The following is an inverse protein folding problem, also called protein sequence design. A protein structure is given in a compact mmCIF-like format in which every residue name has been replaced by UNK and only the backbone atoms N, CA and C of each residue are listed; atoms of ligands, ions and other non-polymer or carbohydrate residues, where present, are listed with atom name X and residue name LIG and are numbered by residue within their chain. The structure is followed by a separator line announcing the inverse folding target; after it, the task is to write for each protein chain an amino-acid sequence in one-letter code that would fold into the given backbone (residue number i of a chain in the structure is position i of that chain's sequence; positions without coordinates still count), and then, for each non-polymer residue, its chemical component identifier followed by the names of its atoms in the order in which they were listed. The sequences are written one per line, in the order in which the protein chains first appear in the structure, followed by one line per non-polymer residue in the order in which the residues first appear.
data_IF_633373209061
#
_entry.id   IF_633373209061
#
_cell.length_a   1.000
_cell.length_b   1.000
_cell.length_c   1.000
_cell.angle_alpha   90.00
_cell.angle_beta   90.00
_cell.angle_gamma   90.00
#
_symmetry.space_group_name_H-M   'P 1'
#
loop_
_entity.id
_entity.type
_entity.pdbx_description
1 polymer ?
#
# COMPACT_ATOMS: atom_id res chain seq x y z
N UNK A 1 8.76 13.87 11.35
CA UNK A 1 8.03 12.66 10.86
C UNK A 1 8.35 12.76 9.42
N UNK A 2 9.10 12.37 8.65
CA UNK A 2 9.69 11.96 7.37
C UNK A 2 9.15 11.30 6.48
N UNK A 3 8.76 9.98 7.07
CA UNK A 3 7.86 9.04 5.44
C UNK A 3 6.75 9.34 6.02
N UNK A 4 5.67 10.03 6.69
CA UNK A 4 4.47 10.81 6.41
C UNK A 4 4.18 12.21 5.60
N UNK A 5 5.33 12.60 4.83
CA UNK A 5 5.31 13.49 3.40
C UNK A 5 5.98 12.69 2.32
N UNK A 6 6.25 11.34 2.61
CA UNK A 6 6.77 10.38 1.44
C UNK A 6 5.49 9.64 0.94
N UNK A 7 5.01 8.96 1.95
CA UNK A 7 3.85 8.05 2.13
C UNK A 7 2.85 8.09 2.63
N UNK A 8 2.19 9.37 1.83
CA UNK A 8 0.61 9.78 2.51
C UNK A 8 -0.53 8.97 2.03
N UNK A 9 -1.11 9.11 3.10
CA UNK A 9 -2.78 8.54 3.45
C UNK A 9 -3.65 9.35 4.02
N UNK A 10 -4.60 10.10 3.20
CA UNK A 10 -5.84 11.19 3.31
C UNK A 10 -6.76 10.31 4.10
N UNK A 11 -6.86 11.39 5.08
CA UNK A 11 -7.71 10.77 6.28
C UNK A 11 -9.62 10.53 5.94
N UNK A 12 -9.39 11.58 4.96
CA UNK A 12 -10.87 11.62 4.44
C UNK A 12 -11.63 10.43 3.33
N UNK A 13 -10.43 9.40 3.06
CA UNK A 13 -10.43 8.03 2.25
C UNK A 13 -10.29 6.92 3.16
N UNK A 14 -9.88 7.18 4.52
CA UNK A 14 -9.90 5.82 5.44
C UNK A 14 -11.30 5.71 5.98
N UNK A 15 -10.98 7.00 6.46
CA UNK A 15 -12.26 7.34 7.60
C UNK A 15 -12.38 5.98 9.01
N UNK A 16 -10.79 6.13 9.31
CA UNK A 16 -10.88 4.55 10.23
C UNK A 16 -9.58 4.84 11.05
N UNK A 17 -9.75 5.30 12.32
CA UNK A 17 -8.80 5.58 12.71
C UNK A 17 -7.41 4.42 13.48
N UNK A 18 -8.12 3.13 13.19
CA UNK A 18 -7.29 2.28 13.17
C UNK A 18 -6.36 2.38 12.16
N UNK A 19 -6.55 2.01 10.81
CA UNK A 19 -6.10 2.25 9.99
C UNK A 19 -5.08 3.21 10.22
N UNK A 20 -5.11 4.10 10.43
CA UNK A 20 -4.34 5.49 10.28
C UNK A 20 -3.62 4.97 11.42
N UNK A 21 -3.64 4.61 12.27
CA UNK A 21 -2.61 4.49 13.41
C UNK A 21 -1.87 3.21 13.01
N UNK A 22 -2.66 2.37 12.59
CA UNK A 22 -1.48 1.21 11.44
C UNK A 22 -0.23 1.84 10.89
N UNK A 23 -0.68 2.45 10.60
CA UNK A 23 0.14 2.95 9.42
C UNK A 23 1.52 4.09 10.07
N UNK A 24 0.43 4.38 10.55
CA UNK A 24 1.28 5.70 11.42
C UNK A 24 2.75 4.35 12.36
N UNK A 25 2.47 3.78 12.97
CA UNK A 25 2.70 3.02 13.79
C UNK A 25 4.32 2.17 12.99
N UNK A 26 3.79 1.94 11.86
CA UNK A 26 4.70 1.34 10.50
C UNK A 26 5.52 2.30 10.48
N UNK A 27 5.46 3.51 9.90
CA UNK A 27 6.30 4.62 10.24
C UNK A 27 7.28 4.83 10.87
N UNK A 28 6.29 4.79 12.29
CA UNK A 28 7.93 4.64 13.55
C UNK A 28 8.38 3.60 14.06
N UNK A 29 7.74 2.15 13.40
CA UNK A 29 8.81 1.58 13.36
C UNK A 29 10.02 1.42 12.51
N UNK A 30 9.91 1.54 11.32
CA UNK A 30 11.10 2.12 10.15
C UNK A 30 11.99 3.24 10.31
N UNK A 31 11.34 4.58 11.37
CA UNK A 31 12.12 5.58 11.34
C UNK A 31 13.34 5.41 11.28
N UNK A 32 14.26 4.56 11.39
CA UNK A 32 15.47 4.69 11.31
C UNK A 32 16.15 2.97 10.92
N UNK A 33 15.25 2.56 9.93
CA UNK A 33 15.19 0.95 9.66
C UNK A 33 15.47 1.00 8.44
N UNK A 34 15.33 -0.38 7.49
CA UNK A 34 15.48 -0.60 6.50
C UNK A 34 14.49 -0.29 5.73
N UNK A 35 14.35 0.97 4.77
CA UNK A 35 13.78 1.37 3.63
C UNK A 35 12.42 0.36 2.90
N UNK A 36 13.88 -0.63 2.13
CA UNK A 36 12.93 -1.30 1.31
C UNK A 36 12.00 -2.05 2.20
N UNK A 37 12.17 -2.33 3.83
CA UNK A 37 11.13 -3.13 4.18
C UNK A 37 10.16 -2.22 4.25
N UNK A 38 10.24 -0.98 4.64
CA UNK A 38 9.28 -0.12 4.89
C UNK A 38 8.11 -0.67 3.46
N UNK A 39 8.85 -0.49 2.60
CA UNK A 39 8.14 -0.27 1.20
C UNK A 39 7.56 -1.26 1.04
N UNK A 40 7.80 -2.50 1.40
CA UNK A 40 7.11 -3.87 1.17
C UNK A 40 6.16 -3.83 2.32
N UNK A 41 5.89 -3.52 3.68
CA UNK A 41 5.11 -3.81 4.73
C UNK A 41 3.95 -2.51 4.55
N UNK A 42 4.31 -1.52 3.99
CA UNK A 42 3.65 -0.22 3.59
C UNK A 42 2.62 -0.38 2.29
N UNK A 43 3.43 -1.20 1.29
CA UNK A 43 2.60 -1.60 0.05
C UNK A 43 1.01 -2.67 0.45
N UNK A 44 0.98 -3.55 1.82
CA UNK A 44 0.31 -4.01 2.37
C UNK A 44 0.09 -3.59 3.58
N UNK A 45 0.07 -2.57 3.60
CA UNK A 45 -0.75 -2.17 5.52
C UNK A 45 -2.21 -1.45 4.55
N UNK A 46 -3.00 -2.00 5.46
CA UNK A 46 -4.78 -1.74 5.48
C UNK A 46 -5.13 -0.08 4.60
N UNK A 47 -4.46 0.96 5.59
CA UNK A 47 -4.46 2.64 5.17
C UNK A 47 -4.03 2.32 4.00
N UNK A 48 -3.26 2.36 3.04
CA UNK A 48 -2.56 2.17 1.92
C UNK A 48 -2.78 1.55 0.17
N UNK A 49 -3.62 0.41 1.05
CA UNK A 49 -4.45 -0.63 0.32
C UNK A 49 -5.90 0.26 -0.15
N UNK A 50 -6.02 0.92 0.39
CA UNK A 50 -7.60 1.54 0.64
C UNK A 50 -7.02 3.26 -0.21
N UNK A 51 -5.99 3.49 0.14
CA UNK A 51 -6.00 4.72 -0.33
C UNK A 51 -5.82 4.76 -1.73
N UNK A 52 -4.92 3.72 -2.06
CA UNK A 52 -4.23 3.33 -3.91
C UNK A 52 -4.94 2.26 -4.58
N UNK A 53 -6.98 1.85 -3.97
CA UNK A 53 -7.31 1.04 -4.20
C UNK A 53 -7.28 0.10 -4.66
N UNK A 54 -5.40 -0.93 -3.83
CA UNK A 54 -5.17 -1.48 -3.85
C UNK A 54 -6.14 -3.12 -3.65
N UNK A 55 -7.32 -2.53 -2.48
CA UNK A 55 -8.30 -3.63 -2.42
C UNK A 55 -9.10 -4.13 -4.09
N UNK A 56 -9.16 -3.17 -4.86
CA UNK A 56 -10.03 -3.61 -5.67
C UNK A 56 -8.66 -4.06 -7.13
N UNK A 57 -7.68 -4.47 -6.57
CA UNK A 57 -6.56 -4.57 -7.54
C UNK A 57 -6.84 -6.05 -8.26
N UNK A 58 -7.19 -7.08 -9.00
CA UNK A 58 -7.59 -8.28 -8.98
C UNK A 58 -6.49 -8.73 -10.16
N UNK A 59 -6.31 -9.60 -10.38
CA UNK A 59 -6.29 -10.58 -11.32
C UNK A 59 -6.50 -10.23 -12.60
N UNK A 60 -7.91 -10.47 -12.64
CA UNK A 60 -8.99 -9.80 -14.15
C UNK A 60 -8.55 -8.35 -14.48
N UNK A 61 -8.19 -7.48 -13.65
CA UNK A 61 -8.56 -5.93 -13.42
C UNK A 61 -7.10 -5.45 -12.90
N UNK A 62 -5.79 -5.82 -13.13
CA UNK A 62 -4.78 -5.31 -12.26
C UNK A 62 -4.65 -3.59 -12.64
N UNK A 63 -4.43 -3.11 -11.60
CA UNK A 63 -3.70 -1.76 -11.00
C UNK A 63 -2.71 -1.31 -11.34
N UNK A 64 -2.88 -0.95 -13.11
CA UNK A 64 -1.81 -0.37 -13.40
C UNK A 64 -1.12 1.48 -12.09
N UNK A 65 -2.14 1.89 -12.12
CA UNK A 65 -2.34 3.24 -11.41
C UNK A 65 -1.16 3.16 -10.32
N UNK A 66 -1.66 2.04 -8.58
CA UNK A 66 -1.06 2.02 -7.73
C UNK A 66 0.25 1.48 -7.88
N UNK A 67 0.71 0.76 -8.89
CA UNK A 67 1.95 -0.11 -9.96
C UNK A 67 3.04 1.12 -9.81
N UNK A 68 2.37 2.03 -10.67
CA UNK A 68 3.12 3.23 -11.05
C UNK A 68 3.25 4.02 -10.28
N UNK A 69 2.32 4.53 -9.29
CA UNK A 69 2.73 5.72 -8.26
C UNK A 69 4.27 5.18 -7.16
N UNK A 70 3.75 3.61 -7.01
CA UNK A 70 4.55 2.93 -5.82
C UNK A 70 6.47 3.09 -6.40
N UNK A 71 6.14 2.88 -7.78
CA UNK A 71 7.51 3.37 -8.84
C UNK A 71 8.29 4.59 -8.42
N UNK A 72 7.16 5.37 -8.67
CA UNK A 72 7.47 6.99 -9.38
C UNK A 72 7.32 7.83 -7.95
N UNK A 73 6.65 7.26 -7.13
CA UNK A 73 6.64 7.96 -5.62
C UNK A 73 7.62 7.81 -4.72
N UNK A 74 7.65 6.01 -4.52
CA UNK A 74 8.17 5.43 -3.05
C UNK A 74 9.36 4.73 -3.44
N UNK A 75 9.98 4.28 -5.26
CA UNK A 75 10.76 3.88 -5.05
C UNK A 75 12.24 4.16 -5.89
N UNK A 76 12.04 4.41 -7.30
CA UNK A 76 12.77 4.61 -8.14
C UNK A 76 13.04 6.45 -8.61
N UNK A 77 11.79 6.69 -8.77
CA UNK A 77 11.60 7.96 -8.99
C UNK A 77 11.30 8.35 -10.44
N UNK A 78 10.76 9.18 -10.52
CA UNK A 78 10.05 9.67 -12.09
C UNK A 78 10.97 10.37 -13.02
N UNK A 79 10.82 10.11 -14.30
CA UNK A 79 11.48 10.31 -15.34
C UNK A 79 12.57 9.76 -15.86
N UNK A 80 13.15 10.30 -17.26
CA UNK A 80 13.94 8.95 -17.76
C UNK A 80 15.55 8.57 -17.61
N UNK A 81 15.45 8.88 -16.24
CA UNK A 81 16.51 8.35 -15.59
C UNK A 81 16.38 7.14 -14.76
N UNK A 82 14.88 6.75 -14.19
CA UNK A 82 14.70 5.91 -13.40
C UNK A 82 14.75 4.66 -14.26
N UNK A 83 14.39 4.59 -15.34
CA UNK A 83 15.05 3.00 -15.98
C UNK A 83 14.60 1.54 -15.97
N UNK A 84 13.01 1.67 -15.03
CA UNK A 84 11.54 1.23 -15.17
C UNK A 84 10.79 1.15 -16.55
N UNK A 85 10.34 0.31 -16.97
CA UNK A 85 9.83 0.37 -18.62
C UNK A 85 8.05 0.55 -18.12
N UNK A 86 7.28 0.68 -18.85
CA UNK A 86 5.85 0.06 -19.25
C UNK A 86 5.58 -1.57 -18.69
N UNK A 87 6.17 -2.39 -19.23
CA UNK A 87 5.84 -3.52 -18.86
C UNK A 87 6.66 -3.73 -17.44
N UNK A 88 7.57 -2.87 -16.56
CA UNK A 88 7.44 -3.23 -15.40
C UNK A 88 6.30 -2.77 -14.08
N UNK A 89 5.78 -1.72 -14.85
CA UNK A 89 4.59 -1.37 -14.17
C UNK A 89 3.34 -2.07 -14.62
N UNK A 90 3.07 -2.75 -15.40
CA UNK A 90 2.20 -4.19 -15.92
C UNK A 90 2.17 -4.88 -14.90
N UNK A 91 4.02 -5.59 -14.78
CA UNK A 91 4.39 -6.96 -13.76
C UNK A 91 4.13 -6.57 -12.34
N UNK A 92 4.57 -5.39 -12.25
CA UNK A 92 4.48 -4.75 -10.63
C UNK A 92 2.58 -5.08 -10.26
N UNK A 93 1.41 -4.32 -11.20
CA UNK A 93 0.28 -4.34 -10.85
C UNK A 93 -0.09 -5.87 -11.06
N UNK A 94 -0.03 -6.78 -11.52
CA UNK A 94 -0.15 -8.57 -11.20
C UNK A 94 0.77 -8.62 -9.83
N UNK A 95 1.75 -8.54 -9.36
CA UNK A 95 2.21 -9.07 -8.13
C UNK A 95 1.55 -8.25 -7.19
N UNK A 96 0.89 -7.25 -7.11
CA UNK A 96 0.15 -6.53 -6.22
C UNK A 96 -0.88 -6.58 -6.29
N UNK A 97 -1.61 -7.72 -7.22
CA UNK A 97 -2.83 -8.07 -6.71
C UNK A 97 -3.43 -9.07 -5.88
N UNK A 98 -4.74 -9.12 -5.69
CA UNK A 98 -5.04 -10.66 -4.41
C UNK A 98 -4.85 -10.36 -3.10
N UNK A 99 -5.31 -9.04 -2.37
CA UNK A 99 -5.28 -8.53 -1.25
C UNK A 99 -6.58 -7.90 -0.99
N UNK A 100 -7.04 -7.96 0.29
CA UNK A 100 -8.37 -8.04 0.72
C UNK A 100 -8.63 -7.20 2.12
N UNK A 101 -8.71 -5.99 2.11
CA UNK A 101 -8.64 -5.36 3.68
C UNK A 101 -9.76 -5.79 4.16
N UNK A 102 -9.76 -6.30 5.61
CA UNK A 102 -11.29 -6.67 6.21
C UNK A 102 -11.12 -6.15 7.40
N UNK A 103 -12.20 -5.37 7.57
CA UNK A 103 -12.53 -4.83 9.12
C UNK A 103 -13.47 -5.71 9.64
N UNK A 104 -12.75 -6.26 10.81
CA UNK A 104 -13.77 -7.28 11.93
C UNK A 104 -14.21 -6.19 12.55
N UNK A 105 -15.43 -6.26 12.81
CA UNK A 105 -15.89 -5.52 14.27
C UNK A 105 -16.13 -6.26 15.17
N UNK A 106 -15.10 -6.43 16.31
CA UNK A 106 -15.50 -6.89 17.53
C UNK A 106 -15.73 -5.35 18.10
N UNK A 107 -16.84 -5.47 18.84
CA UNK A 107 -17.43 -4.68 19.97
C UNK A 107 -16.42 -4.63 21.14
N UNK A 108 -15.43 -3.87 21.47
CA UNK A 108 -14.03 -3.64 22.30
C UNK A 108 -13.20 -3.64 21.19
N UNK A 109 -12.62 -3.64 20.25
CA UNK A 109 -11.28 -3.92 19.47
C UNK A 109 -11.69 -3.72 18.00
N UNK A 110 -11.77 -2.87 16.94
CA UNK A 110 -11.31 -3.38 15.71
C UNK A 110 -10.06 -4.21 15.31
N UNK A 111 -10.27 -4.98 14.89
CA UNK A 111 -9.31 -5.99 14.68
C UNK A 111 -8.47 -5.92 13.09
N UNK A 112 -7.73 -5.28 12.59
CA UNK A 112 -7.29 -5.11 10.80
C UNK A 112 -7.01 -5.97 10.50
N UNK A 113 -7.74 -7.09 9.58
CA UNK A 113 -7.09 -8.46 9.08
C UNK A 113 -7.11 -8.07 7.92
N UNK A 114 -5.58 -8.10 7.28
CA UNK A 114 -5.12 -8.42 5.86
C UNK A 114 -5.29 -9.76 4.87
N UNK A 115 -6.10 -10.20 4.61
CA UNK A 115 -5.89 -11.14 3.94
C UNK A 115 -6.01 -11.79 2.76
N UNK A 116 -4.97 -12.32 1.85
CA UNK A 116 -4.86 -13.06 0.27
C UNK A 116 -6.06 -13.16 0.26
N UNK A 117 -6.31 -12.56 -0.79
CA UNK A 117 -7.56 -13.58 -1.72
C UNK A 117 -6.94 -14.90 -2.61
N UNK A 118 -7.74 -15.45 -1.33
CA UNK A 118 -7.68 -17.06 -1.88
C UNK A 118 -8.11 -17.45 -3.13
N UNK A 119 -7.28 -17.83 -3.70
CA UNK A 119 -7.03 -18.02 -5.56
C UNK A 119 -7.97 -18.63 -6.25
N UNK A 120 -8.19 -17.90 -7.07
CA UNK A 120 -8.99 -18.67 -8.22
C UNK A 120 -7.70 -17.67 -9.52
#
# INVERSE_FOLDING_TARGET
MFYQTLLVTEDATLENAHMMYATQSLYRKYAFGNYKQLVKDITLDPGMLRYLNGEKNTKAAPDENFARELQELFCVGKGQGSGYTEEDVKSAARVLTGWYVIERGNVNGVQMNILPKKGI
#
